data_IF_669409977062
#
_entry.id   IF_669409977062
#
_cell.length_a   1.000
_cell.length_b   1.000
_cell.length_c   1.000
_cell.angle_alpha   90.00
_cell.angle_beta   90.00
_cell.angle_gamma   90.00
#
_symmetry.space_group_name_H-M   'P 1'
#
loop_
_entity.id
_entity.type
_entity.pdbx_description
1 polymer ?
#
# COMPACT_ATOMS: atom_id res chain seq x y z
N UNK A 1 2.60 -6.74 -8.47
CA UNK A 1 3.35 -7.69 -7.89
C UNK A 1 2.56 -7.89 -6.32
N UNK A 2 1.63 -6.58 -5.64
CA UNK A 2 0.29 -6.54 -4.61
C UNK A 2 -0.39 -6.11 -4.71
N UNK A 3 -1.68 -6.54 -4.26
CA UNK A 3 -3.17 -6.47 -4.80
C UNK A 3 -3.22 -4.70 -4.23
N UNK A 4 -2.48 -4.08 -3.57
CA UNK A 4 -2.46 -2.48 -3.15
C UNK A 4 -2.34 -2.31 -4.24
N UNK A 5 -1.06 -2.15 -5.39
CA UNK A 5 -0.62 -1.27 -6.30
C UNK A 5 -1.79 -1.44 -7.44
N UNK A 6 -2.72 -2.44 -7.91
CA UNK A 6 -3.65 -3.06 -8.58
C UNK A 6 -5.09 -1.91 -7.89
N UNK A 7 -5.08 -2.13 -6.94
CA UNK A 7 -6.37 -0.89 -6.01
C UNK A 7 -6.18 0.56 -5.91
N UNK A 8 -5.31 1.13 -6.36
CA UNK A 8 -4.19 2.23 -6.41
C UNK A 8 -4.85 2.85 -7.62
N UNK A 9 -4.12 1.52 -8.87
CA UNK A 9 -4.29 1.42 -10.36
C UNK A 9 -5.89 1.60 -10.98
N UNK A 10 -6.82 0.80 -10.42
CA UNK A 10 -8.30 1.05 -10.74
C UNK A 10 -8.72 2.21 -9.76
N UNK A 11 -8.56 2.86 -8.70
CA UNK A 11 -9.08 3.81 -8.43
C UNK A 11 -8.54 5.13 -9.40
N UNK A 12 -7.20 5.38 -9.42
CA UNK A 12 -7.03 6.33 -10.39
C UNK A 12 -7.40 6.26 -11.61
N UNK A 13 -7.56 5.16 -12.20
CA UNK A 13 -8.54 5.08 -13.59
C UNK A 13 -10.03 5.45 -13.11
N UNK A 14 -10.82 5.13 -12.01
CA UNK A 14 -12.44 5.53 -11.96
C UNK A 14 -11.96 6.93 -12.05
N UNK A 15 -11.22 7.73 -11.30
CA UNK A 15 -10.89 9.36 -10.82
C UNK A 15 -10.59 9.75 -12.67
N UNK A 16 -9.58 9.26 -13.42
CA UNK A 16 -9.89 10.00 -14.29
C UNK A 16 -10.86 9.80 -15.67
N UNK A 17 -11.95 8.67 -15.73
CA UNK A 17 -13.09 8.53 -16.23
C UNK A 17 -13.90 9.82 -15.29
N UNK A 18 -14.37 10.21 -14.52
CA UNK A 18 -15.00 10.89 -13.81
C UNK A 18 -14.49 12.32 -14.16
N UNK A 19 -13.12 13.03 -14.59
CA UNK A 19 -12.59 13.52 -15.09
C UNK A 19 -13.03 14.16 -16.33
N UNK A 20 -13.20 13.00 -17.72
CA UNK A 20 -13.50 12.91 -18.60
C UNK A 20 -12.65 12.14 -19.39
N UNK A 21 -11.30 11.61 -18.64
CA UNK A 21 -10.61 11.00 -19.55
C UNK A 21 -10.67 9.36 -19.81
N UNK A 22 -10.38 8.82 -20.63
CA UNK A 22 -10.18 7.26 -20.51
C UNK A 22 -9.13 6.82 -20.23
N UNK A 23 -9.05 5.91 -19.64
CA UNK A 23 -8.17 5.39 -18.23
C UNK A 23 -7.94 3.75 -18.96
N UNK A 24 -6.65 3.21 -19.36
CA UNK A 24 -6.40 1.85 -19.59
C UNK A 24 -4.84 1.77 -18.01
N UNK A 25 -5.56 0.35 -17.43
CA UNK A 25 -4.98 0.06 -16.44
C UNK A 25 -3.78 -0.84 -16.79
N UNK A 26 -2.72 -1.02 -16.89
CA UNK A 26 -1.88 -2.07 -17.25
C UNK A 26 -0.49 -2.83 -16.43
N UNK A 27 -0.53 -3.76 -15.97
CA UNK A 27 0.54 -4.22 -15.46
C UNK A 27 1.42 -4.54 -16.25
N UNK A 28 2.33 -3.66 -16.00
CA UNK A 28 4.01 -3.56 -16.32
C UNK A 28 4.62 -5.13 -16.50
N UNK A 29 4.55 -6.15 -15.50
CA UNK A 29 4.80 -7.25 -15.41
C UNK A 29 4.43 -8.13 -16.79
N UNK A 30 3.07 -7.96 -17.08
CA UNK A 30 2.91 -8.61 -18.25
C UNK A 30 3.07 -7.82 -19.56
N UNK A 31 4.04 -6.61 -19.88
CA UNK A 31 5.10 -6.32 -20.60
C UNK A 31 6.39 -6.94 -20.44
N UNK A 32 6.40 -7.54 -19.82
CA UNK A 32 8.17 -8.51 -19.73
C UNK A 32 7.69 -9.34 -20.51
N UNK A 33 9.40 -9.81 -21.44
CA UNK A 33 9.28 -11.26 -22.24
C UNK A 33 9.04 -12.45 -21.63
N UNK A 34 7.95 -13.08 -22.45
CA UNK A 34 7.68 -14.27 -21.93
C UNK A 34 7.81 -15.04 -20.61
N UNK A 35 7.01 -15.30 -19.70
CA UNK A 35 6.82 -15.87 -18.63
C UNK A 35 8.33 -15.12 -17.71
N UNK A 36 8.98 -13.86 -17.91
CA UNK A 36 9.70 -13.19 -16.64
C UNK A 36 8.83 -12.51 -15.75
N UNK A 37 8.02 -12.06 -16.49
CA UNK A 37 6.79 -11.54 -14.99
C UNK A 37 5.89 -12.10 -14.13
N UNK A 38 5.85 -13.47 -14.92
CA UNK A 38 5.26 -14.53 -13.59
C UNK A 38 6.21 -15.32 -13.28
N UNK A 39 7.31 -15.31 -13.46
CA UNK A 39 8.38 -15.88 -12.51
C UNK A 39 8.72 -14.87 -11.82
N UNK A 40 8.92 -13.49 -11.96
CA UNK A 40 9.30 -12.69 -11.10
C UNK A 40 8.07 -12.58 -9.92
N UNK A 41 6.57 -12.73 -10.44
CA UNK A 41 5.62 -12.41 -9.35
C UNK A 41 5.63 -13.84 -8.50
N UNK A 42 5.95 -14.73 -8.81
CA UNK A 42 6.08 -16.25 -8.10
C UNK A 42 7.23 -16.30 -7.21
N UNK A 43 8.46 -16.14 -7.86
CA UNK A 43 9.46 -15.49 -6.68
C UNK A 43 9.09 -14.84 -5.75
N UNK A 44 8.27 -13.45 -6.50
CA UNK A 44 8.12 -12.46 -5.25
C UNK A 44 7.24 -13.01 -3.84
N UNK A 45 6.30 -13.87 -4.47
CA UNK A 45 5.43 -14.62 -3.57
C UNK A 45 6.23 -15.10 -2.34
N UNK A 46 6.75 -16.25 -3.20
CA UNK A 46 7.62 -17.32 -2.57
C UNK A 46 8.50 -16.60 -1.24
N UNK A 47 9.54 -15.91 -1.85
CA UNK A 47 10.25 -15.19 -1.03
C UNK A 47 9.42 -14.54 0.45
N UNK A 48 8.50 -13.94 -0.02
CA UNK A 48 7.65 -12.92 1.17
C UNK A 48 7.20 -13.84 2.11
N UNK A 49 6.56 -15.37 1.57
CA UNK A 49 5.84 -15.96 2.21
C UNK A 49 6.80 -17.12 3.40
N UNK A 50 7.94 -17.06 2.31
CA UNK A 50 8.60 -18.65 2.98
C UNK A 50 10.33 -17.90 3.38
N UNK A 51 11.17 -16.86 2.96
CA UNK A 51 11.99 -16.61 3.22
C UNK A 51 12.23 -15.03 3.32
N UNK A 52 11.71 -14.43 4.13
CA UNK A 52 11.60 -13.28 4.41
C UNK A 52 12.68 -12.25 4.82
N UNK A 53 13.63 -13.11 4.85
CA UNK A 53 14.88 -12.48 5.13
C UNK A 53 15.74 -12.77 3.77
N UNK A 54 15.69 -13.44 2.65
CA UNK A 54 16.23 -13.08 1.39
C UNK A 54 15.69 -11.55 1.39
N UNK A 55 14.16 -11.75 1.43
CA UNK A 55 13.62 -10.07 1.05
C UNK A 55 14.27 -8.99 1.48
N UNK A 56 13.99 -9.13 2.58
CA UNK A 56 14.79 -8.15 3.49
C UNK A 56 16.87 -8.07 3.15
N UNK A 57 17.59 -8.90 2.70
CA UNK A 57 18.16 -8.87 1.69
C UNK A 57 18.84 -8.38 0.89
N UNK A 58 17.54 -8.76 -0.48
CA UNK A 58 17.50 -7.66 -1.74
C UNK A 58 17.29 -6.47 -1.53
N UNK A 59 15.71 -6.42 -0.52
CA UNK A 59 15.81 -4.95 -0.35
C UNK A 59 16.68 -4.35 -0.22
N UNK A 60 17.66 -4.57 0.87
CA UNK A 60 18.59 -3.75 1.26
C UNK A 60 19.84 -3.82 0.37
N UNK A 61 20.07 -4.39 -0.30
CA UNK A 61 21.12 -4.08 -1.86
C UNK A 61 20.38 -3.12 -2.45
N UNK A 62 19.03 -3.62 -2.99
CA UNK A 62 18.45 -2.65 -4.30
C UNK A 62 17.61 -1.47 -3.86
N UNK A 63 16.90 -1.68 -3.04
CA UNK A 63 15.29 -0.76 -3.14
C UNK A 63 15.99 0.51 -1.71
N UNK A 64 17.11 -0.45 -0.76
CA UNK A 64 17.15 0.85 0.52
C UNK A 64 17.82 2.24 0.06
N UNK A 65 17.24 3.55 0.21
CA UNK A 65 18.07 4.21 -0.05
C UNK A 65 19.63 4.71 0.79
N UNK A 66 20.47 5.55 0.69
CA UNK A 66 21.71 5.42 0.95
C UNK A 66 22.88 5.92 -0.02
N UNK A 67 24.23 6.02 0.75
CA UNK A 67 24.97 6.53 -0.23
C UNK A 67 25.71 5.12 -1.17
N UNK A 68 26.69 5.06 -2.34
CA UNK A 68 27.32 4.60 -3.48
C UNK A 68 26.27 4.19 -4.55
N UNK A 69 26.87 3.77 -5.60
CA UNK A 69 26.64 3.17 -6.91
C UNK A 69 25.62 1.80 -6.30
N UNK A 70 24.57 1.38 -6.35
CA UNK A 70 23.42 -0.06 -6.15
C UNK A 70 23.07 -0.17 -7.47
N UNK A 71 22.61 -1.37 -7.64
CA UNK A 71 22.20 -1.45 -8.76
C UNK A 71 20.74 -1.02 -9.03
N UNK A 72 20.06 -0.66 -10.08
CA UNK A 72 19.03 0.15 -10.46
C UNK A 72 18.16 -0.79 -11.22
N UNK A 73 16.76 -0.81 -11.10
CA UNK A 73 15.61 -1.79 -11.87
C UNK A 73 15.39 -1.51 -13.40
N UNK A 74 16.48 -0.59 -13.87
CA UNK A 74 16.60 -0.16 -15.13
C UNK A 74 16.63 -1.14 -16.24
N UNK A 75 17.74 -1.94 -15.80
CA UNK A 75 18.21 -3.23 -17.07
C UNK A 75 16.59 -4.32 -16.91
N UNK A 76 16.01 -4.74 -15.77
CA UNK A 76 14.73 -5.52 -16.09
C UNK A 76 14.25 -3.97 -16.66
N UNK A 77 13.60 -2.81 -16.20
CA UNK A 77 12.45 -2.39 -16.92
C UNK A 77 12.36 -2.26 -18.42
N UNK A 78 13.82 -1.73 -18.46
CA UNK A 78 13.80 -1.69 -20.59
C UNK A 78 13.30 -3.17 -20.98
N UNK A 79 13.40 -4.06 -20.37
CA UNK A 79 12.93 -5.60 -21.57
C UNK A 79 11.19 -5.36 -21.78
N UNK A 80 10.68 -4.35 -21.02
CA UNK A 80 9.31 -4.25 -21.38
C UNK A 80 9.11 -2.57 -22.40
N UNK A 81 10.52 -1.70 -22.17
CA UNK A 81 10.14 -0.82 -23.16
C UNK A 81 9.52 -0.67 -24.64
N UNK A 82 9.95 -1.93 -25.60
CA UNK A 82 9.31 -1.24 -26.67
C UNK A 82 7.43 -1.91 -27.22
N UNK A 83 7.06 -3.01 -25.79
CA UNK A 83 5.79 -3.12 -25.89
C UNK A 83 5.07 -1.98 -24.94
N UNK A 84 5.55 -1.35 -24.14
CA UNK A 84 5.08 0.24 -23.92
C UNK A 84 4.97 1.23 -24.43
N UNK A 85 5.58 1.89 -25.46
CA UNK A 85 6.32 2.55 -26.15
C UNK A 85 4.67 1.77 -27.33
N UNK A 86 4.65 0.52 -28.13
CA UNK A 86 3.70 0.34 -28.68
C UNK A 86 2.43 0.29 -28.22
N UNK A 87 2.17 0.23 -27.05
CA UNK A 87 0.99 0.28 -26.54
C UNK A 87 0.65 1.91 -26.15
N UNK A 88 1.31 2.51 -25.74
CA UNK A 88 0.89 3.90 -25.41
C UNK A 88 0.30 4.74 -27.41
N UNK A 89 1.49 4.35 -28.41
CA UNK A 89 0.99 4.74 -30.49
C UNK A 89 -0.66 4.12 -30.30
N UNK A 90 -0.61 2.95 -29.59
CA UNK A 90 -2.30 2.25 -30.00
C UNK A 90 -3.06 2.89 -29.67
N UNK A 91 -2.68 3.48 -28.54
CA UNK A 91 -4.01 3.83 -27.09
C UNK A 91 -3.99 5.29 -28.13
N UNK A 92 -3.16 6.00 -28.14
CA UNK A 92 -3.36 7.59 -28.53
C UNK A 92 -2.61 8.21 -26.87
N UNK A 93 -2.11 7.52 -26.04
CA UNK A 93 -2.17 7.65 -24.79
C UNK A 93 -1.16 9.49 -24.49
N UNK A 94 -2.19 10.61 -23.88
CA UNK A 94 -1.56 12.08 -23.79
C UNK A 94 -0.50 11.30 -22.44
N UNK A 95 -0.48 10.52 -21.60
CA UNK A 95 0.16 10.63 -20.15
C UNK A 95 0.37 9.11 -19.77
N UNK A 96 1.56 8.71 -18.95
CA UNK A 96 1.80 7.59 -18.21
C UNK A 96 1.81 8.02 -16.98
N UNK A 97 0.93 7.13 -16.01
CA UNK A 97 0.72 7.37 -14.68
C UNK A 97 1.81 6.17 -14.13
N UNK A 98 2.75 5.77 -13.41
CA UNK A 98 3.44 4.79 -12.80
C UNK A 98 2.89 4.44 -11.48
N UNK A 99 2.17 3.54 -10.53
CA UNK A 99 1.82 3.13 -9.73
C UNK A 99 2.73 1.99 -8.86
N UNK A 100 3.95 1.61 -9.83
CA UNK A 100 4.32 0.16 -9.34
C UNK A 100 6.25 0.89 -9.66
N UNK A 101 7.14 0.86 -8.76
CA UNK A 101 8.23 1.65 -9.12
C UNK A 101 9.47 0.72 -10.59
N UNK A 102 8.65 -0.49 -10.91
CA UNK A 102 9.29 -0.95 -11.79
C UNK A 102 8.97 0.15 -12.87
N UNK A 103 7.85 -0.04 -13.01
CA UNK A 103 7.22 1.35 -13.69
C UNK A 103 8.12 2.71 -14.33
N UNK A 104 7.99 2.19 -13.10
CA UNK A 104 8.84 4.39 -12.49
C UNK A 104 10.02 4.25 -13.50
N UNK A 105 10.61 3.21 -12.97
CA UNK A 105 11.99 2.76 -13.94
C UNK A 105 12.51 3.08 -14.99
N UNK A 106 11.13 2.51 -15.52
CA UNK A 106 10.39 1.96 -17.25
C UNK A 106 10.32 4.10 -17.81
N UNK A 107 9.51 4.29 -17.22
CA UNK A 107 9.16 5.42 -17.97
C UNK A 107 9.93 6.55 -17.73
N UNK A 108 10.72 6.77 -16.35
CA UNK A 108 11.87 7.43 -16.28
C UNK A 108 13.03 7.46 -17.55
N UNK A 109 13.43 6.05 -17.56
CA UNK A 109 14.39 5.51 -18.70
C UNK A 109 13.74 5.93 -20.14
N UNK A 110 12.95 5.26 -20.56
CA UNK A 110 12.24 6.24 -21.84
C UNK A 110 11.86 7.16 -22.26
N UNK A 111 11.81 8.14 -21.13
CA UNK A 111 11.37 9.74 -20.63
C UNK A 111 12.87 10.40 -21.43
N UNK A 112 14.13 9.95 -20.18
CA UNK A 112 15.21 10.66 -20.40
C UNK A 112 16.18 10.17 -21.63
N UNK A 113 15.65 8.99 -22.41
CA UNK A 113 16.02 8.89 -23.95
C UNK A 113 15.16 9.68 -25.04
N UNK A 114 14.24 10.31 -24.87
CA UNK A 114 13.17 11.14 -25.85
C UNK A 114 12.43 10.14 -26.15
N UNK A 115 12.73 8.59 -26.19
CA UNK A 115 11.69 7.44 -26.76
C UNK A 115 9.92 7.68 -26.25
N UNK A 116 9.58 7.76 -25.21
CA UNK A 116 8.19 8.09 -24.89
C UNK A 116 8.30 9.77 -24.73
N UNK A 117 7.16 10.08 -25.61
CA UNK A 117 7.37 11.26 -26.00
C UNK A 117 5.80 11.93 -24.80
N UNK A 118 5.17 11.35 -24.91
CA UNK A 118 3.53 11.51 -23.60
C UNK A 118 4.65 11.79 -21.98
N UNK A 119 4.06 12.68 -21.53
CA UNK A 119 5.08 12.81 -20.46
C UNK A 119 4.28 11.98 -19.29
N UNK A 120 5.16 11.64 -17.98
CA UNK A 120 5.14 10.64 -17.36
C UNK A 120 5.15 11.10 -15.69
N UNK A 121 4.11 10.80 -15.20
CA UNK A 121 4.07 10.72 -13.96
C UNK A 121 4.29 9.52 -12.50
N UNK A 122 4.42 9.54 -11.82
CA UNK A 122 5.21 8.62 -10.69
C UNK A 122 3.99 8.92 -9.28
N UNK A 123 2.98 7.97 -9.18
CA UNK A 123 2.13 7.72 -7.99
C UNK A 123 2.86 6.93 -7.15
N UNK A 124 3.56 7.24 -5.89
CA UNK A 124 3.71 6.96 -5.05
C UNK A 124 2.86 6.05 -3.82
N UNK A 125 2.86 4.81 -3.56
CA UNK A 125 2.01 4.43 -2.60
C UNK A 125 2.63 3.83 -1.35
N UNK A 126 4.04 3.96 -1.27
CA UNK A 126 4.70 3.41 -0.07
C UNK A 126 5.30 5.10 0.80
N UNK A 127 4.72 4.83 2.38
CA UNK A 127 5.26 6.00 2.68
C UNK A 127 7.29 6.26 3.27
N UNK A 128 7.41 5.69 2.82
CA UNK A 128 8.93 5.58 2.86
C UNK A 128 9.05 5.30 1.19
N UNK A 129 9.73 6.42 0.85
CA UNK A 129 10.46 6.90 -0.47
C UNK A 129 11.57 5.78 -0.74
N UNK A 130 11.65 4.51 -1.26
CA UNK A 130 12.94 3.95 -1.73
C UNK A 130 13.35 4.34 -2.86
N UNK A 131 14.71 4.12 -3.05
CA UNK A 131 15.51 4.30 -4.71
C UNK A 131 14.67 4.05 -5.60
N UNK A 132 13.79 2.92 -6.00
CA UNK A 132 13.50 2.50 -7.08
C UNK A 132 12.64 3.38 -7.60
N UNK A 133 11.96 3.68 -6.75
CA UNK A 133 10.95 4.70 -7.36
C UNK A 133 11.04 6.34 -7.77
N UNK A 134 12.40 6.52 -7.62
CA UNK A 134 13.22 7.81 -8.23
C UNK A 134 13.73 7.20 -9.52
N UNK A 135 13.57 7.88 -10.51
CA UNK A 135 14.38 8.40 -11.71
C UNK A 135 14.09 9.42 -12.25
N UNK A 136 15.11 10.31 -12.43
CA UNK A 136 15.26 11.76 -12.98
C UNK A 136 14.56 12.59 -14.16
N UNK A 137 14.37 10.82 -15.11
CA UNK A 137 13.36 11.68 -16.32
C UNK A 137 12.12 11.59 -16.07
N UNK A 138 11.30 11.19 -15.08
CA UNK A 138 9.86 11.19 -15.14
C UNK A 138 9.75 12.86 -14.63
N UNK A 139 8.28 12.65 -14.96
CA UNK A 139 8.04 14.36 -15.47
C UNK A 139 7.38 14.78 -14.15
N UNK A 140 6.83 14.50 -13.19
CA UNK A 140 6.33 14.47 -12.00
C UNK A 140 6.31 13.54 -10.56
N UNK A 141 6.18 13.61 -9.88
CA UNK A 141 6.01 12.37 -8.44
C UNK A 141 4.38 13.29 -7.68
N UNK A 142 4.38 11.89 -7.65
CA UNK A 142 2.42 12.40 -6.72
C UNK A 142 2.59 11.66 -5.33
N UNK A 143 3.09 12.28 -4.29
CA UNK A 143 3.31 11.97 -3.29
C UNK A 143 2.14 11.53 -1.72
N UNK A 144 2.43 10.67 -1.12
CA UNK A 144 1.27 10.61 0.13
C UNK A 144 1.16 11.50 0.70
N UNK A 145 2.61 12.10 0.89
CA UNK A 145 3.00 13.07 2.45
C UNK A 145 3.89 14.37 2.10
N UNK A 146 4.03 15.77 2.41
CA UNK A 146 4.59 16.22 1.69
C UNK A 146 6.20 15.88 2.31
N UNK A 147 6.66 15.43 3.65
CA UNK A 147 7.62 14.49 3.81
C UNK A 147 7.91 13.82 2.98
N UNK A 148 7.24 13.08 2.24
CA UNK A 148 8.09 12.17 0.74
C UNK A 148 8.31 13.15 -0.41
N UNK A 149 7.35 13.74 -0.60
CA UNK A 149 7.44 14.96 -1.89
C UNK A 149 8.69 15.82 -1.62
N UNK A 150 9.31 16.45 -0.61
CA UNK A 150 10.54 16.58 -0.25
C UNK A 150 11.54 16.04 -0.38
N UNK A 151 11.70 14.27 0.12
CA UNK A 151 12.48 13.84 -0.22
C UNK A 151 12.75 13.71 -1.46
N UNK A 152 11.57 13.55 -2.06
CA UNK A 152 11.79 13.10 -4.03
C UNK A 152 12.48 14.36 -4.57
N UNK A 153 12.27 15.70 -4.01
CA UNK A 153 12.62 17.30 -4.55
C UNK A 153 14.10 17.31 -3.97
N UNK A 154 14.90 16.83 -3.36
CA UNK A 154 16.03 16.94 -2.25
C UNK A 154 16.94 15.28 -3.16
N UNK A 155 16.52 14.74 -3.86
CA UNK A 155 16.62 13.28 -4.43
C UNK A 155 16.70 13.49 -6.24
N UNK A 156 15.94 14.03 -6.68
CA UNK A 156 15.53 14.58 -7.88
C UNK A 156 15.23 16.13 -8.03
N UNK A 157 16.21 16.60 -9.20
CA UNK A 157 15.76 17.87 -9.42
C UNK A 157 14.68 17.93 -10.30
N UNK A 158 13.48 17.39 -9.42
CA UNK A 158 11.81 16.73 -10.60
C UNK A 158 10.58 17.58 -9.41
N UNK A 159 9.40 17.67 -9.93
CA UNK A 159 8.70 18.24 -9.49
C UNK A 159 7.93 16.91 -8.81
N UNK A 160 7.34 17.37 -7.59
CA UNK A 160 7.01 16.91 -6.59
C UNK A 160 6.18 17.25 -5.44
N UNK A 161 4.60 17.13 -5.59
CA UNK A 161 3.61 17.32 -4.64
C UNK A 161 2.98 16.32 -3.95
N UNK A 162 2.30 16.71 -2.83
CA UNK A 162 1.43 15.98 -1.94
C UNK A 162 0.10 15.76 -2.08
N UNK A 163 -0.51 15.00 -2.56
CA UNK A 163 -1.16 14.90 -3.43
C UNK A 163 -2.26 13.89 -2.04
N UNK A 164 -1.57 13.10 -1.17
CA UNK A 164 -2.48 12.34 -0.11
C UNK A 164 -1.99 10.50 -1.20
N UNK A 165 -2.46 9.45 -0.12
CA UNK A 165 -2.97 8.46 -0.77
C UNK A 165 -4.17 8.30 -1.46
N UNK A 166 -4.09 7.26 -2.04
CA UNK A 166 -5.67 6.78 -3.06
C UNK A 166 -6.10 6.07 -2.35
N UNK A 167 -7.70 6.25 -2.28
CA UNK A 167 -8.73 5.25 -1.63
C UNK A 167 -9.55 5.40 -2.69
N UNK A 168 -10.72 4.20 -2.54
CA UNK A 168 -12.30 4.39 -3.05
C UNK A 168 -13.09 5.78 -1.84
N UNK A 169 -13.79 6.00 -2.75
CA UNK A 169 -14.60 7.07 -1.65
C UNK A 169 -15.73 6.38 -0.56
N UNK A 170 -15.47 5.41 -0.91
CA UNK A 170 -16.51 4.30 0.37
C UNK A 170 -15.73 4.08 1.53
N UNK A 171 -14.13 4.73 1.60
CA UNK A 171 -13.34 4.67 2.63
C UNK A 171 -13.75 5.36 3.37
N UNK A 172 -14.01 6.63 3.00
CA UNK A 172 -14.03 8.29 3.33
C UNK A 172 -15.43 8.60 3.96
N UNK A 173 -16.49 7.99 3.49
CA UNK A 173 -18.08 8.15 3.68
C UNK A 173 -18.08 6.98 4.89
N UNK A 174 -19.59 7.32 5.74
CA UNK A 174 -20.14 5.86 6.37
C UNK A 174 -20.40 4.73 6.16
N UNK A 175 -19.78 3.80 6.43
CA UNK A 175 -19.62 2.54 6.10
C UNK A 175 -21.25 1.84 6.15
N UNK A 176 -22.20 1.78 5.45
CA UNK A 176 -23.70 1.13 5.31
C UNK A 176 -23.58 -0.37 5.88
N UNK A 177 -22.31 -1.29 5.74
CA UNK A 177 -22.13 -2.53 6.19
C UNK A 177 -21.57 -2.85 7.54
N UNK A 178 -21.55 -1.82 8.07
CA UNK A 178 -20.65 -1.82 9.69
C UNK A 178 -21.39 -2.36 10.81
N UNK A 179 -22.85 -1.93 10.61
CA UNK A 179 -23.83 -2.58 11.81
C UNK A 179 -23.38 -4.09 11.78
N UNK A 180 -23.80 -5.04 9.98
CA UNK A 180 -24.01 -5.65 9.64
C UNK A 180 -22.56 -6.78 10.47
N UNK A 181 -21.58 -6.55 11.16
CA UNK A 181 -20.05 -6.52 11.12
C UNK A 181 -20.02 -6.27 12.92
N UNK A 182 -20.52 -5.18 13.44
CA UNK A 182 -20.62 -4.99 14.66
C UNK A 182 -21.83 -6.69 15.49
N UNK A 183 -22.79 -6.39 15.28
CA UNK A 183 -23.25 -8.04 14.88
C UNK A 183 -22.89 -9.50 15.01
N UNK A 184 -22.08 -9.09 14.18
CA UNK A 184 -21.49 -10.45 13.96
C UNK A 184 -20.15 -10.98 15.20
N UNK A 185 -19.45 -9.95 14.95
CA UNK A 185 -18.18 -9.41 15.91
C UNK A 185 -18.86 -10.15 17.82
N UNK A 186 -20.00 -9.14 18.15
CA UNK A 186 -20.88 -9.37 18.89
C UNK A 186 -21.42 -10.77 19.31
N UNK A 187 -21.98 -11.83 18.16
CA UNK A 187 -22.16 -12.86 18.09
C UNK A 187 -21.28 -13.67 18.43
N UNK A 188 -20.33 -13.61 17.76
CA UNK A 188 -18.80 -14.35 17.96
C UNK A 188 -18.32 -14.22 19.81
N UNK A 189 -17.93 -13.17 20.02
CA UNK A 189 -17.25 -12.79 21.18
C UNK A 189 -17.73 -11.45 21.67
N UNK A 190 -19.18 -11.60 22.47
CA UNK A 190 -19.58 -10.64 23.31
C UNK A 190 -18.56 -9.83 24.13
N UNK A 191 -18.72 -8.16 24.10
CA UNK A 191 -18.07 -7.43 24.97
C UNK A 191 -16.47 -7.40 24.37
N UNK A 192 -15.87 -7.92 24.13
CA UNK A 192 -14.65 -8.19 23.24
C UNK A 192 -14.41 -7.06 22.11
N UNK A 193 -13.65 -5.76 22.45
CA UNK A 193 -13.59 -5.25 21.02
C UNK A 193 -12.38 -6.32 20.04
N UNK A 194 -13.10 -6.10 18.78
CA UNK A 194 -12.82 -6.55 17.61
C UNK A 194 -10.91 -5.80 17.20
N UNK A 195 -10.12 -6.51 17.29
CA UNK A 195 -8.87 -5.99 16.47
C UNK A 195 -8.74 -6.73 15.63
N UNK A 196 -8.28 -6.05 14.38
CA UNK A 196 -8.04 -6.84 12.71
C UNK A 196 -6.87 -6.79 12.58
N UNK A 197 -6.34 -7.91 12.00
CA UNK A 197 -4.51 -8.14 12.07
C UNK A 197 -4.59 -8.33 10.56
N UNK A 198 -3.98 -7.79 9.91
CA UNK A 198 -3.28 -7.98 8.51
C UNK A 198 -2.80 -8.48 8.12
N UNK A 199 -3.24 -9.54 7.53
CA UNK A 199 -1.77 -10.49 6.90
C UNK A 199 -1.43 -10.00 4.83
N UNK A 200 -2.26 -8.80 4.55
CA UNK A 200 -2.43 -8.72 3.22
C UNK A 200 -2.66 -9.55 2.37
N UNK A 201 -3.26 -9.83 0.88
CA UNK A 201 -3.53 -10.47 0.31
C UNK A 201 -2.73 -11.86 -0.29
N UNK A 202 -2.20 -11.72 0.55
CA UNK A 202 -1.48 -13.39 -0.28
C UNK A 202 -1.09 -14.00 1.97
N UNK A 203 -1.68 -13.16 2.62
CA UNK A 203 -1.43 -13.91 4.04
C UNK A 203 0.42 -13.99 4.11
N UNK A 204 0.80 -13.05 3.61
CA UNK A 204 2.21 -12.52 4.84
C UNK A 204 2.24 -12.01 5.68
N UNK A 205 1.83 -12.82 6.81
CA UNK A 205 2.02 -11.68 8.23
C UNK A 205 3.51 -12.52 9.30
N UNK A 206 3.90 -12.17 10.05
CA UNK A 206 4.64 -12.82 11.12
C UNK A 206 4.04 -13.37 12.51
N UNK A 207 3.69 -14.64 12.40
CA UNK A 207 2.80 -15.49 13.65
C UNK A 207 1.78 -14.68 13.57
N UNK A 208 0.72 -14.70 13.09
CA UNK A 208 -0.31 -14.32 13.22
C UNK A 208 -1.44 -14.96 13.92
N UNK A 209 -1.18 -16.51 14.04
CA UNK A 209 -1.53 -17.05 15.41
C UNK A 209 -1.42 -17.06 16.48
N UNK A 210 -0.08 -16.63 16.80
CA UNK A 210 0.75 -16.63 18.28
C UNK A 210 0.33 -14.47 18.51
N UNK A 211 -0.02 -13.81 17.62
CA UNK A 211 -0.48 -12.19 17.94
C UNK A 211 -2.18 -12.49 18.58
N UNK A 212 -2.85 -13.61 17.77
CA UNK A 212 -4.08 -13.47 17.48
C UNK A 212 -4.67 -14.44 19.19
N UNK A 213 -3.65 -15.17 19.90
CA UNK A 213 -3.42 -15.68 21.06
C UNK A 213 -3.58 -14.78 22.06
N UNK A 214 -2.07 -14.28 22.13
CA UNK A 214 -1.77 -13.34 22.76
C UNK A 214 -3.42 -12.04 22.93
N UNK A 215 -3.81 -11.53 21.75
CA UNK A 215 -4.82 -10.52 22.40
C UNK A 215 -5.98 -11.18 22.39
N UNK A 216 -6.34 -12.60 22.33
CA UNK A 216 -7.30 -13.23 22.40
C UNK A 216 -7.47 -13.39 24.37
N UNK A 217 -5.78 -13.28 24.57
CA UNK A 217 -5.84 -13.94 26.26
C UNK A 217 -5.92 -12.24 27.00
N UNK A 218 -5.84 -11.49 26.34
CA UNK A 218 -5.79 -9.86 26.60
C UNK A 218 -7.44 -9.28 26.61
N UNK A 219 -8.17 -10.16 26.05
CA UNK A 219 -9.67 -10.13 26.38
C UNK A 219 -10.47 -9.26 24.92
N UNK A 220 -9.50 -8.80 24.04
CA UNK A 220 -9.90 -8.74 22.33
C UNK A 220 -10.33 -9.71 21.68
N UNK A 221 -11.39 -9.54 21.00
CA UNK A 221 -11.98 -10.04 19.45
C UNK A 221 -10.40 -9.87 18.61
N UNK A 222 -9.49 -10.99 18.21
CA UNK A 222 -8.74 -11.11 17.26
C UNK A 222 -9.36 -11.68 15.89
N UNK A 223 -9.20 -10.68 14.99
CA UNK A 223 -10.20 -11.01 13.91
C UNK A 223 -8.96 -10.68 12.44
N UNK A 224 -8.54 -11.68 12.04
CA UNK A 224 -7.51 -12.70 11.43
C UNK A 224 -7.89 -12.63 10.06
N UNK A 225 -7.09 -11.46 9.13
CA UNK A 225 -7.47 -11.10 7.38
C UNK A 225 -6.87 -11.85 6.57
N UNK A 226 -6.99 -13.27 6.31
CA UNK A 226 -6.35 -14.55 5.63
C UNK A 226 -6.23 -13.72 4.14
N UNK A 227 -6.67 -13.10 3.78
CA UNK A 227 -6.69 -12.64 1.93
C UNK A 227 -7.30 -14.03 1.53
N UNK A 228 -6.49 -14.91 0.40
CA UNK A 228 -6.43 -15.61 -0.43
C UNK A 228 -5.48 -16.53 0.22
N UNK A 229 -5.62 -16.95 1.50
CA UNK A 229 -4.25 -17.76 1.99
C UNK A 229 -4.95 -18.67 2.86
N UNK A 230 -5.64 -20.32 2.12
CA UNK A 230 -6.49 -20.84 2.50
C UNK A 230 -5.69 -21.47 3.87
N UNK A 231 -4.72 -21.63 3.59
CA UNK A 231 -3.45 -22.87 4.73
C UNK A 231 -3.99 -21.99 6.21
N UNK A 232 -3.63 -20.40 5.64
CA UNK A 232 -3.74 -19.49 6.96
C UNK A 232 -4.96 -19.25 7.53
N UNK A 233 -6.14 -19.42 7.10
CA UNK A 233 -6.97 -19.78 7.45
C UNK A 233 -7.43 -20.87 8.29
N UNK A 234 -7.32 -21.95 7.61
CA UNK A 234 -7.04 -23.13 8.64
C UNK A 234 -6.51 -22.98 9.29
N UNK A 235 -5.50 -22.64 9.88
CA UNK A 235 -4.42 -23.04 10.47
C UNK A 235 -5.59 -22.10 12.00
N UNK A 236 -5.77 -20.48 11.52
CA UNK A 236 -5.86 -19.47 12.41
C UNK A 236 -7.52 -20.04 13.03
N UNK A 237 -8.22 -20.39 12.69
CA UNK A 237 -9.49 -21.28 12.75
C UNK A 237 -9.76 -21.96 13.71
N UNK A 238 -8.13 -22.67 14.03
CA UNK A 238 -7.90 -23.52 15.31
C UNK A 238 -7.67 -22.86 16.32
N UNK A 239 -7.36 -21.70 16.53
CA UNK A 239 -7.26 -20.71 17.51
C UNK A 239 -8.68 -20.42 18.38
N UNK A 240 -8.45 -21.09 19.32
CA UNK A 240 -9.67 -20.54 20.73
C UNK A 240 -10.05 -19.04 20.47
N UNK A 241 -11.15 -18.68 20.65
CA UNK A 241 -11.53 -17.21 20.77
C UNK A 241 -11.02 -16.18 19.30
N UNK A 242 -10.92 -16.58 18.75
CA UNK A 242 -10.58 -15.69 16.97
C UNK A 242 -11.20 -15.88 16.13
N UNK A 243 -12.02 -15.13 15.40
CA UNK A 243 -12.55 -14.57 13.89
C UNK A 243 -11.47 -14.89 12.68
N UNK A 244 -12.04 -15.96 12.05
CA UNK A 244 -10.65 -16.04 10.80
C UNK A 244 -11.61 -15.55 9.63
N UNK A 245 -11.16 -14.88 8.50
CA UNK A 245 -11.62 -14.51 7.05
C UNK A 245 -11.08 -14.70 6.40
N UNK A 246 -11.70 -14.79 5.39
CA UNK A 246 -10.82 -15.56 4.28
C UNK A 246 -10.72 -13.58 3.10
N UNK A 247 -11.32 -13.49 2.00
CA UNK A 247 -11.48 -12.60 1.18
C UNK A 247 -12.71 -11.97 1.90
N UNK A 248 -12.38 -10.65 2.39
CA UNK A 248 -13.51 -9.58 2.55
C UNK A 248 -13.78 -8.81 1.56
N UNK A 249 -15.05 -8.62 0.90
CA UNK A 249 -15.17 -7.83 -0.04
C UNK A 249 -15.64 -6.22 0.35
N UNK A 250 -16.67 -6.37 1.82
CA UNK A 250 -16.96 -5.11 2.26
C UNK A 250 -15.74 -4.77 3.43
N UNK A 251 -15.11 -4.37 2.85
CA UNK A 251 -13.56 -3.81 3.70
C UNK A 251 -14.19 -2.82 4.37
N UNK A 252 -15.15 -1.73 3.72
CA UNK A 252 -15.46 -0.51 4.57
C UNK A 252 -16.32 -0.65 5.74
N UNK A 253 -17.17 -1.68 5.74
CA UNK A 253 -17.91 -1.97 7.03
C UNK A 253 -17.43 -2.67 7.58
N UNK A 254 -16.35 -3.52 7.62
CA UNK A 254 -15.43 -4.31 8.09
C UNK A 254 -14.35 -3.38 9.21
N UNK A 255 -14.19 -2.54 8.65
CA UNK A 255 -13.06 -1.37 8.74
C UNK A 255 -14.20 -0.27 9.76
N UNK A 256 -15.30 -0.35 9.79
CA UNK A 256 -15.74 1.08 11.03
C UNK A 256 -16.71 0.49 11.91
N UNK A 257 -16.66 -1.19 11.64
CA UNK A 257 -16.85 -2.21 12.88
C UNK A 257 -15.81 -2.24 13.78
N UNK A 258 -14.89 -2.04 13.36
CA UNK A 258 -13.68 -2.63 14.41
C UNK A 258 -12.96 -1.64 15.38
N UNK A 259 -12.13 -2.05 16.37
CA UNK A 259 -11.53 -1.07 17.45
C UNK A 259 -9.98 -0.77 16.73
N UNK A 260 -9.47 -1.98 16.23
CA UNK A 260 -8.31 -1.10 15.82
C UNK A 260 -7.86 -2.28 14.81
N UNK A 261 -6.72 -1.58 13.64
CA UNK A 261 -5.92 -2.51 12.74
C UNK A 261 -4.81 -2.68 13.09
N UNK A 262 -4.36 -3.99 13.36
CA UNK A 262 -2.99 -4.36 13.23
C UNK A 262 -2.29 -4.68 11.46
N UNK A 263 -1.34 -3.63 11.80
CA UNK A 263 -0.55 -3.33 10.31
C UNK A 263 0.69 -3.88 10.28
N UNK A 264 1.42 -4.53 9.37
CA UNK A 264 2.82 -5.10 9.20
C UNK A 264 3.83 -4.84 8.05
N UNK A 265 2.58 -3.61 7.23
CA UNK A 265 3.19 -3.42 5.56
C UNK A 265 3.34 -2.20 5.44
N UNK A 266 2.31 -1.23 6.55
CA UNK A 266 2.21 0.46 5.61
C UNK A 266 1.44 0.00 4.32
N UNK A 267 0.69 -0.86 3.73
CA UNK A 267 0.00 -1.21 2.87
C UNK A 267 -0.96 -0.45 2.77
N UNK A 268 -1.56 -1.00 1.70
CA UNK A 268 -2.95 -0.61 1.09
C UNK A 268 -4.34 -0.62 2.59
N UNK A 269 -3.99 -1.44 3.12
CA UNK A 269 -5.05 -1.71 3.88
C UNK A 269 -4.95 -0.83 5.34
N UNK A 270 -3.73 -0.35 5.81
CA UNK A 270 -3.53 0.67 6.55
C UNK A 270 -3.75 2.10 5.96
N UNK A 271 -3.54 2.45 4.72
CA UNK A 271 -4.08 3.61 3.79
C UNK A 271 -6.19 3.71 4.24
N UNK A 272 -6.67 2.65 3.92
CA UNK A 272 -8.07 2.63 3.98
C UNK A 272 -8.08 2.78 5.45
N UNK A 273 -7.53 1.81 6.59
CA UNK A 273 -7.93 1.73 8.03
C UNK A 273 -7.71 3.36 8.36
N UNK A 274 -7.03 4.66 7.84
CA UNK A 274 -6.88 5.75 8.02
C UNK A 274 -7.37 6.44 7.37
N UNK A 275 -8.13 5.88 6.20
CA UNK A 275 -9.28 6.63 5.55
C UNK A 275 -10.73 6.46 6.69
N UNK A 276 -10.68 5.15 6.82
CA UNK A 276 -12.09 4.94 7.67
C UNK A 276 -11.67 5.94 9.17
N UNK A 277 -11.03 6.12 9.06
CA UNK A 277 -10.79 6.88 11.11
C UNK A 277 -10.40 5.72 11.82
N UNK A 278 -9.84 4.37 11.80
CA UNK A 278 -9.78 3.37 12.37
C UNK A 278 -7.99 3.36 12.70
N UNK A 279 -8.25 3.39 14.50
CA UNK A 279 -6.68 3.52 14.84
C UNK A 279 -5.82 1.85 14.31
N UNK A 280 -4.34 2.64 14.17
CA UNK A 280 -3.79 1.50 13.15
C UNK A 280 -2.41 1.62 14.46
N UNK A 281 -1.66 0.46 14.59
CA UNK A 281 -0.83 -0.19 15.00
C UNK A 281 0.34 -1.06 14.34
N UNK A 282 1.31 -0.80 14.19
CA UNK A 282 2.18 -1.08 13.58
C UNK A 282 3.24 -2.44 14.46
N UNK A 283 2.33 -3.20 13.86
CA UNK A 283 3.09 -4.61 14.75
C UNK A 283 3.79 -5.92 14.20
N UNK A 284 5.17 -6.35 14.07
CA UNK A 284 6.00 -7.18 13.45
C UNK A 284 6.11 -7.31 11.96
N UNK A 285 6.15 -6.32 11.58
CA UNK A 285 6.62 -5.81 10.07
C UNK A 285 7.05 -7.00 9.15
N UNK A 286 6.93 -6.86 8.38
CA UNK A 286 7.33 -7.40 7.29
C UNK A 286 9.36 -6.97 7.11
N UNK A 287 10.41 -7.31 7.15
CA UNK A 287 11.60 -7.04 7.06
C UNK A 287 11.92 -6.10 5.67
N UNK A 288 12.31 -4.91 5.57
CA UNK A 288 12.73 -4.03 4.33
C UNK A 288 11.42 -2.99 4.35
N UNK A 289 10.63 -2.86 2.93
CA UNK A 289 9.80 -2.05 3.24
C UNK A 289 8.97 -1.93 4.33
N UNK A 290 8.26 -2.99 4.43
CA UNK A 290 7.16 -2.93 5.63
C UNK A 290 7.54 -2.57 7.29
N UNK A 291 9.00 -2.55 7.20
CA UNK A 291 9.58 -2.14 8.51
C UNK A 291 9.75 -0.49 8.35
N UNK A 292 10.29 -0.01 7.25
CA UNK A 292 10.32 1.37 6.88
C UNK A 292 9.16 2.15 6.93
N UNK A 293 8.21 1.39 6.02
CA UNK A 293 7.17 2.02 6.09
C UNK A 293 5.94 2.10 7.72
N UNK A 294 6.17 1.59 8.22
CA UNK A 294 5.43 1.03 9.60
C UNK A 294 6.30 2.38 10.18
N UNK A 295 7.42 2.75 10.15
CA UNK A 295 8.48 3.24 11.09
C UNK A 295 8.04 4.80 10.77
N UNK A 296 7.77 4.78 9.62
CA UNK A 296 7.16 6.10 8.61
C UNK A 296 5.86 7.02 9.02
N UNK A 297 4.75 5.87 8.91
CA UNK A 297 3.46 6.30 9.74
C UNK A 297 3.50 6.63 10.81
N UNK A 298 4.72 5.85 11.68
CA UNK A 298 4.68 6.62 13.44
C UNK A 298 5.53 8.00 13.56
N UNK A 299 6.32 7.87 12.73
CA UNK A 299 7.22 9.41 12.79
C UNK A 299 6.18 10.44 12.22
N UNK A 300 5.08 9.99 11.49
CA UNK A 300 4.26 11.22 10.86
C UNK A 300 3.28 11.54 11.78
N UNK A 301 3.24 10.64 12.73
CA UNK A 301 1.92 10.46 14.15
C UNK A 301 0.95 10.05 13.56
N UNK A 302 0.98 8.94 12.61
CA UNK A 302 -0.21 8.96 11.79
C UNK A 302 -1.00 7.39 12.46
N UNK A 303 0.05 6.80 12.94
CA UNK A 303 -0.24 5.55 13.77
C UNK A 303 0.58 5.31 14.84
N UNK A 304 0.82 4.29 15.83
CA UNK A 304 1.08 3.75 16.65
C UNK A 304 2.41 2.64 16.36
N UNK A 305 3.26 2.41 16.50
CA UNK A 305 4.73 1.47 16.27
C UNK A 305 4.85 0.53 17.87
N UNK A 306 4.65 -0.57 17.72
CA UNK A 306 4.70 -1.55 18.98
C UNK A 306 5.84 -2.76 18.82
N UNK A 307 6.75 -2.30 19.26
CA UNK A 307 8.26 -3.04 19.16
C UNK A 307 8.12 -4.62 19.43
N UNK A 308 7.27 -4.67 20.32
CA UNK A 308 7.33 -5.93 21.47
C UNK A 308 5.22 -6.01 22.17
N UNK A 309 5.27 -7.13 22.47
CA UNK A 309 3.62 -8.06 22.96
C UNK A 309 3.31 -6.74 24.10
N UNK A 310 4.26 -6.32 25.01
CA UNK A 310 3.55 -5.06 25.92
C UNK A 310 3.36 -3.86 25.40
N UNK A 311 4.12 -3.16 24.53
CA UNK A 311 3.84 -2.52 24.08
C UNK A 311 2.93 -2.27 23.25
N UNK A 312 2.25 -3.71 22.39
CA UNK A 312 1.15 -3.66 21.61
C UNK A 312 -0.02 -3.69 22.49
N UNK A 313 -0.23 -4.36 23.87
CA UNK A 313 -1.63 -4.42 24.89
C UNK A 313 -1.66 -2.83 25.24
N UNK A 314 -0.23 -1.86 25.73
CA UNK A 314 -0.18 -0.47 26.03
C UNK A 314 -0.93 -0.04 25.32
N UNK A 315 -0.34 0.13 23.73
CA UNK A 315 -1.02 0.66 22.67
C UNK A 315 -2.80 0.73 22.39
N UNK A 316 -3.35 -0.50 22.41
CA UNK A 316 -4.20 -0.86 22.78
C UNK A 316 -5.02 -0.12 23.61
N UNK A 317 -4.57 -0.02 24.98
CA UNK A 317 -5.39 0.47 26.01
C UNK A 317 -5.28 1.35 26.00
N UNK A 318 -4.46 2.83 25.52
CA UNK A 318 -4.34 3.87 25.34
C UNK A 318 -4.83 4.29 24.20
N UNK A 319 -5.95 3.69 23.27
CA UNK A 319 -6.27 4.57 22.27
C UNK A 319 -7.23 5.17 22.71
N UNK A 320 -8.42 5.41 23.45
CA UNK A 320 -9.33 5.97 23.47
C UNK A 320 -8.50 7.50 23.62
N UNK A 321 -7.25 8.08 24.28
CA UNK A 321 -6.70 9.24 24.40
C UNK A 321 -6.09 9.67 23.22
N UNK A 322 -5.47 8.76 22.13
CA UNK A 322 -4.42 9.01 21.20
C UNK A 322 -5.13 9.32 19.99
N UNK A 323 -6.38 8.35 19.40
CA UNK A 323 -6.64 7.88 18.62
C UNK A 323 -7.08 8.63 17.80
N UNK A 324 -8.42 10.09 18.39
CA UNK A 324 -8.74 10.84 17.89
C UNK A 324 -7.68 12.19 17.33
N UNK A 325 -6.30 12.49 17.78
CA UNK A 325 -5.62 13.49 17.19
C UNK A 325 -5.02 12.83 15.89
N UNK A 326 -4.70 11.75 15.99
CA UNK A 326 -4.19 10.52 14.56
C UNK A 326 -5.39 10.47 13.75
N UNK A 327 -7.05 10.09 13.80
CA UNK A 327 -7.57 10.39 13.10
C UNK A 327 -7.81 11.84 12.08
N UNK A 328 -7.61 12.58 13.07
CA UNK A 328 -7.23 13.81 12.60
C UNK A 328 -6.35 14.52 11.25
N UNK A 329 -4.96 13.79 11.65
CA UNK A 329 -3.85 13.69 11.39
C UNK A 329 -4.10 13.21 9.35
N UNK A 330 -4.60 11.84 10.19
CA UNK A 330 -5.03 11.01 9.05
C UNK A 330 -6.07 11.52 7.78
N UNK A 331 -7.08 12.21 8.22
CA UNK A 331 -7.70 12.75 7.63
C UNK A 331 -7.27 13.73 6.65
N UNK A 332 -6.53 14.48 7.10
CA UNK A 332 -5.56 15.81 6.47
C UNK A 332 -5.28 15.38 5.35
N UNK A 333 -4.65 13.97 4.73
CA UNK A 333 -4.17 13.34 3.98
C UNK A 333 -5.07 12.91 2.44
N UNK A 334 -5.78 12.80 2.72
CA UNK A 334 -6.95 12.30 1.66
C UNK A 334 -7.57 13.91 1.33
N UNK A 335 -6.97 15.25 1.52
CA UNK A 335 -7.98 16.20 0.53
C UNK A 335 -7.51 16.54 -0.52
N UNK A 336 -6.41 16.56 -0.94
CA UNK A 336 -6.25 16.81 -2.39
C UNK A 336 -6.75 15.38 -2.97
N UNK A 337 -7.04 15.62 -4.79
CA UNK A 337 -6.97 14.64 -5.84
C UNK A 337 -6.08 14.82 -6.42
N UNK A 338 -5.01 13.83 -6.56
CA UNK A 338 -3.93 13.45 -7.75
C UNK A 338 -4.04 13.55 -9.01
N UNK A 339 -5.38 13.32 -9.23
CA UNK A 339 -6.42 13.10 -11.08
C UNK A 339 -6.12 14.69 -11.23
N UNK A 340 -6.37 15.85 -10.37
CA UNK A 340 -5.97 17.18 -11.02
C UNK A 340 -4.56 17.30 -11.31
N UNK A 341 -2.89 16.85 -10.69
CA UNK A 341 -1.94 17.09 -11.16
C UNK A 341 -1.91 16.06 -12.20
N UNK A 342 -2.69 15.07 -12.54
CA UNK A 342 -2.45 14.36 -13.85
C UNK A 342 -2.77 14.79 -15.28
N UNK A 343 -4.21 14.77 -14.96
CA UNK A 343 -5.04 16.10 -15.85
C UNK A 343 -4.13 17.26 -16.47
N UNK A 344 -3.72 17.84 -15.17
CA UNK A 344 -2.60 19.47 -15.49
C UNK A 344 -1.60 18.73 -16.87
N UNK A 345 -0.89 17.94 -16.32
CA UNK A 345 0.12 17.41 -17.04
C UNK A 345 -0.11 17.05 -18.31
N UNK A 346 -1.15 15.92 -18.33
CA UNK A 346 -1.52 15.33 -19.96
C UNK A 346 -2.09 16.76 -20.65
N UNK A 347 -3.08 17.69 -20.20
CA UNK A 347 -3.04 18.69 -20.98
C UNK A 347 -2.84 20.29 -20.19
N UNK A 348 -1.19 20.63 -20.71
CA UNK A 348 -0.60 21.96 -20.18
C UNK A 348 -1.38 23.51 -20.67
N UNK A 349 -2.01 22.81 -21.48
CA UNK A 349 -2.81 24.13 -22.17
C UNK A 349 -4.15 24.47 -21.92
N UNK A 350 -4.90 23.82 -21.02
CA UNK A 350 -5.88 23.74 -19.85
C UNK A 350 -5.92 24.82 -18.42
#
# INVERSE_FOLDING_TARGET
MGAGHDTVAAELARRAERYGHEAYVVDVLTLLPAGLGTGLRAWYQAVVRHAPWVYAGVYGAFLRGGPGRRPSGVPLARLAGDRLLGLVDRLGADAVVSVFHLAAQLTGHLRARGRLRVPSAVCLVDFAVHRQWLHPGNDRYLCLTEAAAHEVRRSLDTAAVATGPIVAPEFLAPAPGGDRWRERFVRHAPGRPPVLLSAGAWGAASRPDGTAALLAGAGYLPVVLCGRNHRLLQRVRGVPGVLALDWVEDMPGLLSAAHALLDNAAGQTAVQALAAGLPVIGYRPLPGHGLEGVRRMAELGLTEFAPDPAALLRSLAGLPASAPARADRARALFRADPMAEVAELADPAA
#
